data_IF_137985417090
#
_entry.id   IF_137985417090
#
_cell.length_a   1.000
_cell.length_b   1.000
_cell.length_c   1.000
_cell.angle_alpha   90.00
_cell.angle_beta   90.00
_cell.angle_gamma   90.00
#
_symmetry.space_group_name_H-M   'P 1'
#
loop_
_entity.id
_entity.type
_entity.pdbx_description
1 polymer ?
#
# COMPACT_ATOMS: atom_id res chain seq x y z
N UNK A 1 1.63 15.78 -22.89
CA UNK A 1 0.96 16.96 -21.98
C UNK A 1 0.03 16.06 -21.04
N UNK A 2 0.76 15.62 -19.51
CA UNK A 2 0.17 15.50 -18.47
C UNK A 2 0.97 15.55 -17.30
N UNK A 3 -0.34 16.99 -16.96
CA UNK A 3 -0.15 17.79 -15.88
C UNK A 3 -1.15 18.07 -14.88
N UNK A 4 -0.91 16.21 -14.08
CA UNK A 4 -1.29 16.18 -12.75
C UNK A 4 -0.94 17.09 -11.28
N UNK A 5 -1.73 18.16 -10.82
CA UNK A 5 -0.89 18.39 -9.69
C UNK A 5 -0.47 17.36 -8.69
N UNK A 6 0.51 17.21 -8.29
CA UNK A 6 1.08 16.33 -7.76
C UNK A 6 0.15 15.22 -7.10
N UNK A 7 -0.51 13.83 -7.34
CA UNK A 7 -1.01 13.27 -6.66
C UNK A 7 -0.40 12.67 -5.67
N UNK A 8 -1.00 12.94 -4.56
CA UNK A 8 -0.88 12.37 -3.17
C UNK A 8 -0.70 10.78 -3.11
N UNK A 9 0.06 9.70 -4.11
CA UNK A 9 -0.07 8.85 -3.45
C UNK A 9 1.39 8.43 -2.12
N UNK A 10 0.84 8.10 -1.55
CA UNK A 10 1.50 7.70 0.01
C UNK A 10 2.88 7.18 -0.09
N UNK A 11 3.94 7.86 0.15
CA UNK A 11 5.20 7.92 0.26
C UNK A 11 5.96 9.11 -0.57
N UNK A 12 5.17 10.44 -0.21
CA UNK A 12 5.71 11.85 -0.80
C UNK A 12 7.66 11.50 0.04
N UNK A 13 8.26 11.52 -1.66
CA UNK A 13 9.72 12.01 -1.87
C UNK A 13 10.55 11.18 -0.51
N UNK A 14 10.21 9.75 -0.33
CA UNK A 14 10.98 9.19 0.25
C UNK A 14 12.01 8.43 -0.13
N UNK A 15 13.61 8.59 -0.03
CA UNK A 15 14.08 7.87 -1.04
C UNK A 15 14.04 6.13 -0.78
N UNK A 16 13.57 5.65 -1.26
CA UNK A 16 13.61 4.07 -1.43
C UNK A 16 15.36 3.32 -1.76
N UNK A 17 15.25 2.19 -1.33
CA UNK A 17 17.08 1.56 -1.74
C UNK A 17 16.38 0.97 -3.03
N UNK A 18 16.91 0.88 -4.23
CA UNK A 18 17.06 0.34 -5.54
C UNK A 18 15.96 -0.98 -5.15
N UNK A 19 14.98 -0.62 -6.62
CA UNK A 19 13.68 -1.80 -6.03
C UNK A 19 13.66 -2.74 -7.44
N UNK A 20 13.67 -3.89 -7.46
CA UNK A 20 13.42 -4.55 -8.81
C UNK A 20 12.21 -4.91 -8.83
N UNK A 21 11.56 -5.88 -10.54
CA UNK A 21 10.36 -6.46 -10.29
C UNK A 21 9.95 -7.45 -9.28
N UNK A 22 9.36 -7.87 -8.66
CA UNK A 22 8.71 -9.07 -7.87
C UNK A 22 9.02 -8.71 -5.95
N UNK A 23 9.91 -7.31 -5.84
CA UNK A 23 10.15 -6.82 -4.40
C UNK A 23 8.71 -6.87 -3.81
N UNK A 24 8.82 -6.97 -3.02
CA UNK A 24 7.97 -6.50 -1.88
C UNK A 24 8.12 -5.13 -0.74
N UNK A 25 6.67 -4.14 -0.85
CA UNK A 25 6.97 -3.27 -0.35
C UNK A 25 6.05 -3.85 1.23
N UNK A 26 6.94 -3.95 2.33
CA UNK A 26 6.36 -3.82 3.42
C UNK A 26 5.62 -2.31 4.32
N UNK A 27 4.26 -2.19 4.63
CA UNK A 27 3.54 -0.81 5.05
C UNK A 27 3.10 -1.35 6.57
N UNK A 28 3.96 -0.35 7.44
CA UNK A 28 4.47 -0.66 9.17
C UNK A 28 2.62 0.16 9.15
N UNK A 29 2.43 -0.18 10.50
CA UNK A 29 1.35 1.05 11.23
C UNK A 29 -0.18 1.01 10.31
N UNK A 30 -0.48 -0.12 9.53
CA UNK A 30 -1.50 0.48 8.84
C UNK A 30 -2.92 -0.79 8.79
N UNK A 31 -3.12 -0.71 10.47
CA UNK A 31 -3.84 -1.62 11.24
C UNK A 31 -5.60 -0.58 11.13
N UNK A 32 -5.67 0.50 11.49
CA UNK A 32 -6.09 1.37 11.54
C UNK A 32 -7.79 1.14 11.34
N UNK A 33 -7.53 1.45 10.02
CA UNK A 33 -8.54 1.49 8.92
C UNK A 33 -8.75 1.32 7.85
N UNK A 34 -7.52 0.66 7.25
CA UNK A 34 -6.92 -0.03 5.79
C UNK A 34 -7.99 -0.86 5.30
N UNK A 35 -8.36 -1.94 6.17
CA UNK A 35 -8.95 -2.95 5.68
C UNK A 35 -10.86 -2.63 5.56
N UNK A 36 -11.19 -1.63 6.59
CA UNK A 36 -12.29 -1.49 7.46
C UNK A 36 -12.88 -0.50 6.08
N UNK A 37 -11.82 1.05 5.45
CA UNK A 37 -12.53 1.95 4.71
C UNK A 37 -11.77 1.15 3.27
N UNK A 38 -11.34 0.12 3.15
CA UNK A 38 -11.19 -0.39 1.74
C UNK A 38 -12.50 -0.42 0.76
N UNK A 39 -11.85 -0.49 -0.63
CA UNK A 39 -12.79 0.01 -1.58
C UNK A 39 -12.27 -1.07 -2.50
N UNK A 40 -13.20 -1.52 -3.71
CA UNK A 40 -12.98 -2.44 -4.80
C UNK A 40 -12.93 -1.37 -6.41
N UNK A 41 -12.38 -0.41 -5.61
CA UNK A 41 -12.31 0.59 -7.14
C UNK A 41 -11.72 0.82 -8.49
N UNK A 42 -10.93 -0.86 -8.27
CA UNK A 42 -10.16 -1.17 -9.37
C UNK A 42 -10.40 -2.42 -9.95
N UNK A 43 -11.04 -3.56 -9.03
CA UNK A 43 -11.41 -5.01 -9.11
C UNK A 43 -9.68 -5.34 -9.55
N UNK A 44 -9.30 -4.87 -8.28
CA UNK A 44 -7.77 -5.29 -8.24
C UNK A 44 -7.83 -6.76 -7.17
N UNK A 45 -9.10 -7.00 -6.71
CA UNK A 45 -8.55 -8.32 -5.99
C UNK A 45 -9.02 -8.17 -4.83
N UNK A 46 -8.78 -9.30 -4.06
CA UNK A 46 -8.99 -9.20 -2.17
C UNK A 46 -7.77 -9.09 -1.39
N UNK A 47 -7.48 -8.47 -0.15
CA UNK A 47 -6.81 -8.91 0.77
C UNK A 47 -7.16 -9.68 1.71
N UNK A 48 -6.07 -10.16 2.35
CA UNK A 48 -6.30 -11.05 3.42
C UNK A 48 -4.86 -10.34 4.32
N UNK A 49 -6.43 -10.37 5.86
CA UNK A 49 -6.04 -10.44 7.14
C UNK A 49 -5.27 -12.24 7.74
N UNK A 50 -4.11 -11.74 8.79
CA UNK A 50 -3.88 -12.82 9.29
C UNK A 50 -3.50 -12.66 10.60
N UNK A 51 -4.52 -13.06 11.46
CA UNK A 51 -3.88 -13.18 12.99
C UNK A 51 -2.60 -14.27 13.32
N UNK A 52 -1.14 -13.44 13.53
CA UNK A 52 -0.44 -14.45 13.92
C UNK A 52 -0.59 -14.67 15.72
N UNK A 53 -0.56 -16.04 15.98
CA UNK A 53 -0.65 -15.99 17.42
C UNK A 53 0.84 -15.91 18.02
N UNK A 54 1.12 -15.43 19.25
CA UNK A 54 2.18 -16.05 19.77
C UNK A 54 2.69 -17.34 19.68
N UNK A 55 4.16 -17.22 19.92
CA UNK A 55 4.82 -18.41 20.20
C UNK A 55 4.93 -18.59 21.80
#
# INVERSE_FOLDING_TARGET
MWHLPRAATRGEDHPLPPLAEGDYLAMLNIGGYAASMSSNHCMRGEFIERLLLPR
#
